data_IF_061016913695
#
_entry.id   IF_061016913695
#
_cell.length_a   1.000
_cell.length_b   1.000
_cell.length_c   1.000
_cell.angle_alpha   90.00
_cell.angle_beta   90.00
_cell.angle_gamma   90.00
#
_symmetry.space_group_name_H-M   'P 1'
#
loop_
_entity.id
_entity.type
_entity.pdbx_description
1 polymer ?
#
# COMPACT_ATOMS: atom_id res chain seq x y z
N UNK A 1 27.79 -24.68 11.08
CA UNK A 1 27.29 -24.92 9.67
C UNK A 1 26.77 -23.62 9.22
N UNK A 2 27.07 -22.47 9.19
CA UNK A 2 26.41 -21.56 8.38
C UNK A 2 24.63 -21.79 7.69
N UNK A 3 24.01 -21.10 8.44
CA UNK A 3 22.44 -20.95 8.21
C UNK A 3 22.88 -19.53 7.60
N UNK A 4 23.03 -19.94 6.24
CA UNK A 4 23.41 -17.90 5.76
C UNK A 4 22.62 -16.90 6.08
N UNK A 5 22.14 -15.90 7.26
CA UNK A 5 21.04 -15.48 7.15
C UNK A 5 20.67 -14.38 6.72
N UNK A 6 21.65 -14.19 5.69
CA UNK A 6 21.52 -13.43 4.18
C UNK A 6 21.77 -14.17 3.06
N UNK A 7 20.74 -13.50 2.16
CA UNK A 7 20.92 -13.97 0.14
C UNK A 7 21.86 -12.24 -0.42
N UNK A 8 22.58 -12.69 -0.28
CA UNK A 8 23.56 -11.70 -1.00
C UNK A 8 22.81 -11.02 -2.28
N UNK A 9 23.46 -9.96 -3.14
CA UNK A 9 23.01 -9.89 -4.46
C UNK A 9 24.92 -9.14 -5.13
N UNK A 10 24.44 -9.11 -6.43
CA UNK A 10 25.52 -8.00 -6.90
C UNK A 10 25.79 -7.12 -6.27
N UNK A 11 24.70 -6.23 -5.80
CA UNK A 11 24.54 -4.65 -5.09
C UNK A 11 25.39 -5.35 -3.92
N UNK A 12 26.35 -4.88 -2.79
CA UNK A 12 26.37 -4.80 -1.36
C UNK A 12 25.14 -4.32 -0.81
N UNK A 13 24.69 -3.33 -1.06
CA UNK A 13 23.64 -2.60 -0.64
C UNK A 13 22.51 -2.93 -0.73
N UNK A 14 21.90 -4.33 -1.27
CA UNK A 14 20.88 -5.08 -1.48
C UNK A 14 21.16 -6.44 -1.14
N UNK A 15 20.23 -6.81 0.24
CA UNK A 15 20.58 -8.10 1.07
C UNK A 15 19.43 -8.74 1.29
N UNK A 16 19.04 -9.95 1.23
CA UNK A 16 17.46 -10.17 1.44
C UNK A 16 17.52 -11.33 3.19
N UNK A 17 16.75 -11.06 4.17
CA UNK A 17 16.79 -12.10 5.02
C UNK A 17 16.63 -13.20 4.49
N UNK A 18 16.83 -14.35 5.25
CA UNK A 18 16.86 -15.91 4.51
C UNK A 18 15.39 -16.64 4.64
N UNK A 19 14.63 -15.65 4.87
CA UNK A 19 12.78 -15.94 5.31
C UNK A 19 12.31 -16.23 4.11
N UNK A 20 11.04 -17.05 4.37
CA UNK A 20 10.41 -16.68 3.08
C UNK A 20 10.09 -15.42 1.94
N UNK A 21 9.68 -14.54 2.88
CA UNK A 21 9.55 -13.34 2.43
C UNK A 21 10.94 -12.87 1.46
N UNK A 22 12.09 -13.16 1.56
CA UNK A 22 13.46 -12.47 1.60
C UNK A 22 13.67 -13.65 0.54
N UNK A 23 13.20 -14.73 0.44
CA UNK A 23 13.39 -15.85 -0.97
C UNK A 23 12.62 -15.13 -2.03
N UNK A 24 11.21 -14.79 -1.27
CA UNK A 24 10.71 -14.43 -2.42
C UNK A 24 11.43 -13.38 -3.30
N UNK A 25 11.86 -12.31 -2.25
CA UNK A 25 12.17 -11.28 -2.70
C UNK A 25 13.81 -11.65 -3.80
N UNK A 26 14.56 -12.23 -3.25
CA UNK A 26 15.25 -13.02 -3.94
C UNK A 26 14.98 -13.49 -5.70
N UNK A 27 14.29 -14.19 -5.37
CA UNK A 27 13.83 -15.31 -6.74
C UNK A 27 13.34 -14.12 -7.41
N UNK A 28 12.57 -12.92 -7.31
CA UNK A 28 12.62 -11.68 -8.11
C UNK A 28 13.55 -10.76 -8.34
N UNK A 29 14.40 -11.16 -7.83
CA UNK A 29 15.82 -9.85 -7.84
C UNK A 29 16.62 -10.52 -9.15
N UNK A 30 16.57 -12.06 -9.00
CA UNK A 30 17.56 -13.15 -9.84
C UNK A 30 16.16 -13.36 -11.30
N UNK A 31 15.37 -12.47 -10.99
CA UNK A 31 14.36 -13.36 -12.41
C UNK A 31 15.02 -12.45 -13.59
N UNK A 32 15.00 -13.06 -15.01
CA UNK A 32 15.07 -12.42 -16.07
C UNK A 32 13.80 -11.31 -15.97
N UNK A 33 14.09 -10.23 -17.10
CA UNK A 33 12.88 -9.45 -17.51
C UNK A 33 11.60 -10.12 -18.20
N UNK A 34 11.32 -11.67 -19.05
CA UNK A 34 10.52 -12.60 -19.11
C UNK A 34 10.14 -12.95 -18.43
N UNK A 35 11.09 -13.37 -16.97
CA UNK A 35 9.90 -14.20 -15.63
C UNK A 35 9.15 -13.29 -14.84
N UNK A 36 9.61 -11.73 -15.00
CA UNK A 36 8.81 -10.80 -14.95
C UNK A 36 7.76 -10.54 -14.94
N UNK A 37 7.70 -10.02 -16.69
CA UNK A 37 6.50 -10.47 -17.97
C UNK A 37 5.84 -11.32 -17.71
N UNK A 38 5.74 -12.40 -17.36
CA UNK A 38 5.15 -13.53 -17.20
C UNK A 38 4.54 -13.68 -15.84
N UNK A 39 5.15 -13.11 -14.85
CA UNK A 39 4.37 -12.42 -13.37
C UNK A 39 3.19 -11.44 -13.78
N UNK A 40 3.87 -10.73 -14.66
CA UNK A 40 2.93 -9.05 -14.62
C UNK A 40 1.56 -10.04 -15.16
N UNK A 41 1.65 -10.71 -16.82
CA UNK A 41 0.90 -11.28 -16.98
C UNK A 41 -0.28 -12.39 -16.22
N UNK A 42 0.29 -12.82 -15.42
CA UNK A 42 -0.45 -14.07 -14.21
C UNK A 42 -1.46 -13.00 -13.64
N UNK A 43 -1.00 -11.95 -12.98
CA UNK A 43 -1.59 -10.83 -12.22
C UNK A 43 -3.03 -9.63 -13.36
N UNK A 44 -2.39 -10.34 -14.79
CA UNK A 44 -3.58 -9.06 -15.78
C UNK A 44 -2.65 -7.90 -15.54
N UNK A 45 -1.52 -7.60 -15.66
CA UNK A 45 -0.75 -6.60 -15.53
C UNK A 45 -0.05 -5.78 -17.05
N UNK A 46 0.04 -4.77 -17.70
CA UNK A 46 -1.25 -3.99 -17.17
C UNK A 46 -2.82 -4.22 -17.52
N UNK A 47 -3.97 -3.77 -16.83
CA UNK A 47 -4.85 -3.67 -17.16
C UNK A 47 -5.50 -2.27 -16.99
N UNK A 48 -7.34 -1.55 -17.60
CA UNK A 48 -7.66 -1.15 -17.29
C UNK A 48 -8.35 -0.81 -15.83
N UNK A 49 -8.42 0.48 -14.91
CA UNK A 49 -9.04 0.07 -13.84
C UNK A 49 -10.30 -0.02 -13.56
N UNK A 50 -10.39 -0.83 -12.96
CA UNK A 50 -11.52 -1.58 -12.71
C UNK A 50 -13.11 -1.42 -11.37
N UNK A 51 -12.76 0.23 -11.44
CA UNK A 51 -13.05 0.58 -9.85
C UNK A 51 -15.04 0.35 -10.61
N UNK A 52 -15.34 0.58 -12.02
CA UNK A 52 -16.52 0.35 -12.19
C UNK A 52 -17.11 -0.82 -12.57
N UNK A 53 -16.15 -1.66 -12.50
CA UNK A 53 -16.20 -2.96 -12.95
C UNK A 53 -17.07 -4.16 -12.21
N UNK A 54 -18.21 -4.60 -12.74
CA UNK A 54 -18.79 -5.87 -12.03
C UNK A 54 -18.25 -6.78 -11.00
N UNK A 55 -18.94 -6.62 -9.51
CA UNK A 55 -17.87 -8.22 -9.14
C UNK A 55 -16.49 -8.16 -8.51
N UNK A 56 -15.83 -6.81 -8.84
CA UNK A 56 -14.56 -6.05 -8.30
C UNK A 56 -14.48 -6.04 -6.92
N UNK A 57 -15.45 -4.76 -6.23
CA UNK A 57 -15.14 -4.07 -5.31
C UNK A 57 -16.72 -4.79 -4.29
N UNK A 58 -16.32 -4.23 -3.29
CA UNK A 58 -17.69 -4.67 -2.16
C UNK A 58 -18.93 -3.77 -2.61
N UNK A 59 -18.53 -3.13 -3.03
CA UNK A 59 -19.40 -1.90 -3.69
C UNK A 59 -20.25 -1.73 -4.98
N UNK A 60 -19.30 -2.64 -6.01
CA UNK A 60 -19.88 -3.08 -7.35
C UNK A 60 -20.18 -4.24 -7.40
N UNK A 61 -20.41 -4.79 -6.09
CA UNK A 61 -20.64 -7.02 -6.19
C UNK A 61 -21.86 -7.04 -5.50
N UNK A 62 -22.72 -7.50 -5.95
CA UNK A 62 -24.27 -7.88 -5.59
C UNK A 62 -23.97 -8.82 -4.47
N UNK A 63 -24.90 -8.09 -3.49
CA UNK A 63 -24.81 -8.08 -1.76
C UNK A 63 -24.68 -9.88 -1.54
N UNK A 64 -24.82 -10.92 -2.22
CA UNK A 64 -25.52 -12.09 -2.20
C UNK A 64 -24.14 -13.14 -2.72
N UNK A 65 -23.28 -12.29 -3.85
CA UNK A 65 -21.96 -12.86 -3.82
C UNK A 65 -20.66 -12.25 -2.77
N UNK A 66 -21.01 -10.56 -2.60
CA UNK A 66 -20.28 -10.50 -1.59
C UNK A 66 -19.65 -11.60 -0.13
N UNK A 67 -20.92 -11.84 0.35
CA UNK A 67 -20.93 -12.85 0.98
C UNK A 67 -20.51 -14.36 0.72
N UNK A 68 -20.74 -14.70 -0.39
CA UNK A 68 -19.66 -15.96 -1.32
C UNK A 68 -18.87 -15.78 -0.93
N UNK A 69 -17.88 -14.71 -1.62
CA UNK A 69 -16.77 -14.30 -1.50
C UNK A 69 -15.81 -14.39 -0.66
N UNK A 70 -16.92 -13.89 0.37
CA UNK A 70 -16.10 -13.55 1.88
C UNK A 70 -15.46 -14.96 2.83
N UNK A 71 -17.15 -15.95 2.43
CA UNK A 71 -16.71 -17.37 2.91
C UNK A 71 -15.68 -17.57 2.55
N UNK A 72 -14.98 -17.74 1.31
CA UNK A 72 -13.95 -18.34 0.52
C UNK A 72 -12.43 -17.37 0.90
N UNK A 73 -12.77 -16.32 1.49
CA UNK A 73 -11.57 -15.18 1.62
C UNK A 73 -11.98 -14.15 2.05
N UNK A 74 -11.66 -13.76 3.69
CA UNK A 74 -12.10 -12.69 4.52
C UNK A 74 -11.42 -11.57 4.62
N UNK A 75 -10.40 -11.87 4.05
CA UNK A 75 -9.56 -10.78 3.75
C UNK A 75 -10.32 -9.33 2.86
N UNK A 76 -9.90 -8.33 3.24
CA UNK A 76 -10.19 -7.21 2.87
C UNK A 76 -8.62 -6.27 1.98
N UNK A 77 -8.84 -5.55 0.99
CA UNK A 77 -7.55 -4.84 0.95
C UNK A 77 -7.69 -3.51 0.41
N UNK A 78 -7.29 -2.56 1.24
CA UNK A 78 -7.87 -0.99 1.35
C UNK A 78 -7.14 -0.11 1.01
N UNK A 79 -7.01 -0.07 -0.19
CA UNK A 79 -5.79 0.59 -1.50
C UNK A 79 -6.35 2.35 -0.50
N UNK A 80 -4.97 2.97 -0.28
CA UNK A 80 -4.97 4.40 0.44
C UNK A 80 -3.94 5.02 -0.62
N UNK A 81 -4.46 6.51 -1.22
CA UNK A 81 -3.28 7.61 -1.55
C UNK A 81 -4.14 8.62 -1.03
N UNK A 82 -3.50 9.16 -2.19
CA UNK A 82 -4.18 10.85 -2.32
C UNK A 82 -4.47 11.90 -3.15
N UNK A 83 -4.85 12.73 -3.30
CA UNK A 83 -5.32 13.73 -4.68
C UNK A 83 -4.01 14.57 -4.34
N UNK A 84 -2.97 15.02 -4.98
CA UNK A 84 -1.84 15.75 -4.80
C UNK A 84 -0.81 16.64 -6.22
N UNK A 85 -0.13 17.09 -5.86
CA UNK A 85 0.80 17.69 -6.88
C UNK A 85 1.51 17.11 -7.34
N UNK A 86 1.58 16.09 -8.90
CA UNK A 86 2.66 15.44 -9.41
C UNK A 86 3.11 15.59 -10.33
N UNK A 87 3.57 17.24 -10.50
CA UNK A 87 4.36 18.18 -11.79
C UNK A 87 2.86 18.35 -12.74
N UNK A 88 3.34 18.06 -13.93
CA UNK A 88 2.65 18.91 -14.85
C UNK A 88 2.00 17.59 -16.10
N UNK A 89 2.81 16.78 -15.49
CA UNK A 89 2.79 15.46 -16.93
C UNK A 89 1.87 14.53 -15.97
N UNK A 90 1.66 14.72 -15.24
CA UNK A 90 0.55 13.62 -14.58
C UNK A 90 -0.34 13.76 -13.72
N UNK A 91 -1.39 13.44 -13.54
CA UNK A 91 -2.43 13.56 -12.84
C UNK A 91 -2.39 12.99 -11.27
N UNK A 92 -3.62 14.65 -10.58
CA UNK A 92 -2.88 14.52 -9.27
C UNK A 92 -3.94 13.04 -8.50
N UNK A 93 -4.73 12.01 -8.69
CA UNK A 93 -4.55 10.80 -8.50
C UNK A 93 -3.95 9.83 -8.74
N UNK A 94 -2.51 10.12 -8.94
CA UNK A 94 -1.12 8.96 -9.05
C UNK A 94 -1.26 8.20 -8.07
N UNK A 95 -1.44 8.60 -6.69
CA UNK A 95 -1.11 7.76 -5.65
C UNK A 95 -2.18 6.45 -5.55
N UNK A 96 -3.33 6.74 -5.29
CA UNK A 96 -4.68 6.07 -5.52
C UNK A 96 -5.11 5.09 -6.82
N UNK A 97 -4.56 5.87 -7.87
CA UNK A 97 -4.63 5.03 -9.07
C UNK A 97 -3.66 3.45 -8.87
N UNK A 98 -2.46 3.76 -8.49
CA UNK A 98 -1.03 2.72 -8.39
C UNK A 98 -1.44 2.01 -7.26
N UNK A 99 -1.75 2.41 -6.28
CA UNK A 99 -2.57 0.97 -4.71
C UNK A 99 -3.70 0.37 -5.53
N UNK A 100 -4.75 1.35 -6.53
CA UNK A 100 -5.80 0.20 -6.68
C UNK A 100 -5.32 -0.71 -7.45
N UNK A 101 -4.67 -0.35 -8.95
CA UNK A 101 -4.31 -1.19 -9.67
C UNK A 101 -3.56 -2.27 -8.86
N UNK A 102 -2.67 -2.18 -8.54
CA UNK A 102 -2.01 -3.22 -7.54
C UNK A 102 -3.06 -4.49 -6.75
N UNK A 103 -3.69 -3.87 -6.07
CA UNK A 103 -4.87 -4.22 -5.23
C UNK A 103 -6.21 -5.22 -6.48
N UNK A 104 -6.28 -4.54 -7.44
CA UNK A 104 -6.58 -5.40 -8.60
C UNK A 104 -6.38 -6.44 -8.98
N UNK A 105 -4.60 -6.38 -9.42
CA UNK A 105 -3.72 -7.55 -9.98
C UNK A 105 -4.00 -8.46 -8.66
N UNK A 106 -3.87 -8.15 -7.27
CA UNK A 106 -3.67 -9.35 -6.79
C UNK A 106 -5.41 -9.96 -6.67
N UNK A 107 -6.14 -9.59 -6.87
CA UNK A 107 -7.83 -10.07 -7.20
C UNK A 107 -8.09 -10.81 -7.91
N UNK A 108 -7.63 -10.23 -9.50
CA UNK A 108 -7.70 -10.90 -10.43
C UNK A 108 -6.60 -12.67 -10.55
N UNK A 109 -5.52 -12.43 -9.48
CA UNK A 109 -4.98 -13.62 -9.29
C UNK A 109 -5.84 -14.46 -8.47
N UNK A 110 -6.00 -13.98 -7.50
CA UNK A 110 -6.36 -15.15 -6.44
C UNK A 110 -8.09 -15.75 -6.80
N UNK A 111 -8.60 -14.59 -7.58
CA UNK A 111 -9.89 -14.89 -8.01
C UNK A 111 -9.77 -16.43 -9.38
N UNK A 112 -8.47 -16.27 -10.59
CA UNK A 112 -8.51 -17.26 -10.62
C UNK A 112 -8.28 -18.55 -9.88
N UNK A 113 -8.09 -18.30 -8.57
CA UNK A 113 -7.13 -20.09 -8.10
C UNK A 113 -8.92 -20.09 -7.28
N UNK A 114 -10.19 -19.22 -7.34
CA UNK A 114 -11.02 -19.53 -6.62
C UNK A 114 -11.33 -19.52 -5.33
N UNK A 115 -10.74 -17.77 -4.75
CA UNK A 115 -10.76 -17.32 -3.23
C UNK A 115 -10.07 -16.22 -3.52
N UNK A 116 -11.60 -15.00 -4.56
CA UNK A 116 -10.69 -14.01 -4.97
C UNK A 116 -10.26 -12.81 -3.59
N UNK A 117 -9.71 -12.18 -3.64
CA UNK A 117 -9.21 -11.56 -2.16
C UNK A 117 -10.30 -10.43 -2.13
N UNK A 118 -10.67 -9.36 -1.49
CA UNK A 118 -12.21 -8.65 -1.52
C UNK A 118 -11.46 -7.07 -1.37
N UNK A 119 -11.98 -6.39 -2.27
CA UNK A 119 -11.53 -4.73 -2.49
C UNK A 119 -12.53 -3.83 -2.19
N UNK A 120 -12.22 -3.03 -1.23
CA UNK A 120 -13.36 -1.42 -1.07
C UNK A 120 -12.52 -0.65 -2.45
N UNK A 121 -13.53 0.41 -2.44
CA UNK A 121 -12.80 1.40 -3.00
C UNK A 121 -12.11 2.36 -1.88
N UNK A 122 -11.10 3.14 -2.43
CA UNK A 122 -10.28 3.97 -1.58
C UNK A 122 -11.35 5.18 -1.00
N UNK A 123 -11.36 4.35 0.35
CA UNK A 123 -12.06 5.57 1.60
C UNK A 123 -11.11 6.90 1.50
N UNK A 124 -10.06 7.31 0.78
CA UNK A 124 -9.17 8.51 1.16
C UNK A 124 -9.69 8.49 -0.51
N UNK A 125 -9.74 9.67 -1.14
CA UNK A 125 -9.70 10.47 -2.51
C UNK A 125 -8.69 11.91 -2.09
N UNK A 126 -8.72 11.99 -0.86
CA UNK A 126 -7.90 13.21 -0.21
C UNK A 126 -7.82 12.65 1.64
N UNK A 127 -6.10 13.21 1.80
CA UNK A 127 -5.94 12.34 2.80
C UNK A 127 -4.89 13.14 3.32
N UNK A 128 -4.35 12.75 4.54
CA UNK A 128 -3.20 13.76 5.07
C UNK A 128 -2.44 13.63 4.14
N UNK A 129 -1.20 14.65 4.64
CA UNK A 129 -0.51 15.10 3.84
C UNK A 129 1.04 15.17 5.11
N UNK A 130 2.09 15.17 4.60
CA UNK A 130 3.21 15.38 5.33
C UNK A 130 3.16 17.23 5.28
N UNK A 131 4.35 17.95 5.82
CA UNK A 131 3.86 19.21 5.91
C UNK A 131 4.64 20.03 5.02
N UNK A 132 5.38 19.53 4.30
CA UNK A 132 6.18 20.18 3.56
C UNK A 132 4.92 20.37 2.06
N UNK A 133 4.13 19.43 1.61
CA UNK A 133 3.43 19.80 0.80
C UNK A 133 2.67 20.72 0.96
N UNK A 134 2.32 21.96 1.99
CA UNK A 134 1.34 23.05 2.71
C UNK A 134 1.56 23.90 1.22
N UNK A 135 0.63 24.28 0.89
CA UNK A 135 0.66 25.30 -0.35
C UNK A 135 0.79 24.84 -2.13
N UNK A 136 0.97 23.73 -2.15
CA UNK A 136 0.85 23.03 -3.55
C UNK A 136 -0.34 23.29 -4.15
N UNK A 137 -0.46 23.88 -5.04
CA UNK A 137 -1.59 23.87 -6.42
C UNK A 137 -2.05 22.88 -6.53
N UNK A 138 -3.59 22.21 -6.42
CA UNK A 138 -3.83 20.74 -6.77
C UNK A 138 -3.91 19.73 -5.54
N UNK A 139 -2.98 20.07 -4.34
CA UNK A 139 -3.23 19.48 -3.33
C UNK A 139 -4.34 19.60 -2.48
N UNK A 140 -4.86 19.07 -1.79
CA UNK A 140 -5.85 18.68 -0.81
C UNK A 140 -5.67 18.34 0.88
N UNK A 141 -5.53 19.15 1.34
CA UNK A 141 -5.03 18.38 2.75
C UNK A 141 -6.03 18.42 3.71
N UNK A 142 -5.98 17.11 4.09
CA UNK A 142 -7.35 16.80 5.09
C UNK A 142 -6.65 16.79 6.31
N UNK A 143 -7.12 17.36 7.72
CA UNK A 143 -6.80 17.02 9.11
C UNK A 143 -6.97 15.75 9.46
N UNK A 144 -5.00 15.55 9.87
CA UNK A 144 -4.96 14.28 10.04
C UNK A 144 -5.78 13.31 11.38
N UNK A 145 -6.74 14.22 11.91
CA UNK A 145 -7.68 13.87 12.74
C UNK A 145 -8.89 13.04 11.93
N UNK A 146 -9.43 13.69 10.86
CA UNK A 146 -10.06 13.51 10.04
C UNK A 146 -10.11 12.27 9.80
N UNK A 147 -8.61 11.75 8.71
CA UNK A 147 -8.48 10.53 8.50
C UNK A 147 -8.89 9.72 8.97
N UNK A 148 -7.64 10.20 10.35
CA UNK A 148 -7.61 8.72 11.30
C UNK A 148 -9.37 8.30 11.71
N UNK A 149 -10.11 9.09 12.03
CA UNK A 149 -11.46 9.12 12.16
C UNK A 149 -12.09 8.16 11.58
N UNK A 150 -12.17 8.47 9.90
CA UNK A 150 -12.65 7.89 8.79
C UNK A 150 -12.12 6.89 8.38
N UNK A 151 -11.45 6.42 8.89
CA UNK A 151 -10.67 4.80 8.58
C UNK A 151 -10.66 4.18 9.93
N UNK A 152 -10.61 4.40 10.94
CA UNK A 152 -11.16 3.82 12.10
C UNK A 152 -12.69 3.43 12.18
N UNK A 153 -13.62 4.10 11.30
CA UNK A 153 -14.91 3.92 11.32
C UNK A 153 -14.75 3.02 9.97
N UNK A 154 -14.45 3.22 8.94
CA UNK A 154 -14.46 2.35 7.64
C UNK A 154 -14.11 0.70 8.49
N UNK A 155 -12.60 0.81 9.19
CA UNK A 155 -12.21 -0.81 9.44
C UNK A 155 -13.45 -1.51 10.23
N UNK A 156 -14.25 -0.26 11.16
CA UNK A 156 -15.44 -0.62 12.31
C UNK A 156 -16.45 -1.55 11.58
N UNK A 157 -16.85 -0.37 10.18
CA UNK A 157 -18.00 -0.59 9.12
C UNK A 157 -17.83 -2.58 8.18
N UNK A 158 -16.44 -2.68 7.98
CA UNK A 158 -16.18 -4.08 7.26
C UNK A 158 -15.88 -4.99 8.71
N UNK A 159 -15.37 -4.64 9.95
CA UNK A 159 -15.82 -6.22 10.90
C UNK A 159 -16.92 -6.27 10.78
N UNK A 160 -18.01 -5.10 11.03
CA UNK A 160 -19.08 -5.82 11.55
C UNK A 160 -20.00 -6.38 9.96
N UNK A 161 -19.28 -6.22 8.71
CA UNK A 161 -19.57 -6.59 7.39
C UNK A 161 -18.45 -8.16 7.21
N UNK A 162 -18.02 -8.72 8.01
CA UNK A 162 -17.50 -9.84 8.01
C UNK A 162 -16.25 -10.27 8.21
N UNK A 163 -16.29 -9.09 7.54
CA UNK A 163 -14.48 -9.02 7.31
C UNK A 163 -13.39 -9.13 8.21
N UNK A 164 -12.68 -10.09 8.41
CA UNK A 164 -11.81 -10.12 9.94
C UNK A 164 -10.57 -9.80 9.77
N UNK A 165 -10.47 -9.62 8.46
CA UNK A 165 -8.76 -9.35 8.00
C UNK A 165 -8.56 -8.23 6.98
N UNK A 166 -8.03 -6.95 7.73
CA UNK A 166 -7.74 -5.82 6.89
C UNK A 166 -6.50 -5.48 6.65
N UNK A 167 -5.99 -4.78 5.36
CA UNK A 167 -4.88 -4.88 5.05
C UNK A 167 -4.95 -3.36 4.37
N UNK A 168 -4.35 -2.06 4.91
CA UNK A 168 -4.57 -1.09 4.09
C UNK A 168 -3.14 -0.99 2.95
N UNK A 169 -3.27 -0.86 2.03
CA UNK A 169 -1.73 -0.68 0.93
C UNK A 169 -1.94 0.69 0.84
N UNK A 170 -0.59 1.53 1.08
CA UNK A 170 -0.63 2.73 1.12
C UNK A 170 0.80 3.18 -0.23
N UNK A 171 0.12 4.05 -1.05
CA UNK A 171 1.05 4.82 -1.60
C UNK A 171 1.38 6.14 -1.18
N UNK A 172 0.84 6.91 -0.79
CA UNK A 172 1.12 8.60 -0.15
C UNK A 172 2.28 8.60 1.02
N UNK A 173 2.63 10.02 1.29
CA UNK A 173 3.07 10.56 2.62
C UNK A 173 2.83 10.51 3.91
N UNK A 174 1.51 9.16 4.21
CA UNK A 174 1.13 9.71 5.47
C UNK A 174 0.88 8.29 6.14
N UNK A 175 1.88 7.47 6.12
CA UNK A 175 1.80 6.30 6.96
C UNK A 175 1.66 6.29 8.20
N UNK A 176 1.92 7.14 8.99
CA UNK A 176 2.42 7.62 10.25
C UNK A 176 0.42 7.93 10.85
N UNK A 177 0.07 8.35 9.91
CA UNK A 177 -1.13 8.52 10.45
C UNK A 177 -2.29 7.34 10.34
N UNK A 178 -1.98 6.47 9.25
CA UNK A 178 -2.52 5.23 8.81
C UNK A 178 -2.06 4.23 10.15
N UNK A 179 -0.95 4.23 10.67
CA UNK A 179 -0.33 3.47 11.75
C UNK A 179 -1.32 3.82 13.09
N UNK A 180 -1.48 5.24 13.35
CA UNK A 180 -2.05 5.52 14.16
C UNK A 180 -3.39 5.43 13.98
N UNK A 181 -4.21 5.17 12.94
CA UNK A 181 -5.70 4.89 12.81
C UNK A 181 -6.28 3.32 13.46
N UNK A 182 -4.89 2.78 12.85
CA UNK A 182 -5.30 1.10 13.09
C UNK A 182 -4.88 1.03 14.66
N UNK A 183 -3.82 1.37 15.30
CA UNK A 183 -3.53 1.11 16.42
C UNK A 183 -5.13 1.95 17.44
N UNK A 184 -5.61 2.86 17.00
CA UNK A 184 -6.57 3.64 17.65
C UNK A 184 -8.17 2.58 17.23
N UNK A 185 -7.80 2.24 16.34
CA UNK A 185 -9.16 0.62 16.05
C UNK A 185 -9.13 -0.26 16.96
N UNK A 186 -7.88 -0.97 17.28
CA UNK A 186 -8.01 -1.52 18.32
C UNK A 186 -7.65 -1.50 19.58
N UNK A 187 -7.75 0.15 19.99
CA UNK A 187 -7.84 0.57 21.63
C UNK A 187 -9.33 0.62 21.56
N UNK A 188 -10.31 1.09 20.84
CA UNK A 188 -11.53 1.62 21.00
C UNK A 188 -12.38 0.58 21.10
N UNK A 189 -12.03 -1.12 20.08
CA UNK A 189 -12.75 -1.64 19.91
C UNK A 189 -12.35 -3.36 20.31
N UNK A 190 -11.51 -3.59 20.45
CA UNK A 190 -10.74 -4.78 20.74
C UNK A 190 -11.44 -5.83 20.23
N UNK A 191 -11.26 -6.28 18.70
CA UNK A 191 -11.76 -6.62 18.08
C UNK A 191 -10.53 -7.70 17.31
N UNK A 192 -10.98 -9.51 17.63
CA UNK A 192 -10.12 -10.46 17.29
C UNK A 192 -10.05 -10.11 15.67
N UNK A 193 -8.80 -10.32 15.10
CA UNK A 193 -8.76 -9.86 13.60
C UNK A 193 -7.20 -10.11 13.19
N UNK A 194 -7.07 -9.95 12.04
CA UNK A 194 -5.80 -9.33 11.51
C UNK A 194 -5.97 -7.91 11.08
N UNK A 195 -5.08 -7.02 11.39
CA UNK A 195 -5.05 -5.74 10.70
C UNK A 195 -3.40 -5.38 10.91
N UNK A 196 -3.77 -5.12 9.35
CA UNK A 196 -2.02 -4.41 8.77
C UNK A 196 -2.23 -2.92 7.99
N UNK A 197 -0.95 -2.30 8.23
CA UNK A 197 -0.77 -1.13 7.66
C UNK A 197 0.77 -1.40 6.53
N UNK A 198 0.64 -1.36 5.46
CA UNK A 198 1.94 -1.35 4.26
C UNK A 198 1.93 0.14 3.60
N UNK A 199 3.47 0.49 3.55
CA UNK A 199 3.79 0.98 2.32
C UNK A 199 4.21 0.62 1.61
N UNK A 200 3.50 0.28 -0.05
CA UNK A 200 3.69 -1.19 -0.73
C UNK A 200 5.32 -1.11 -1.08
N UNK A 201 5.86 0.27 -1.70
CA UNK A 201 7.30 0.40 -2.68
C UNK A 201 7.94 0.23 -1.45
N UNK A 202 7.71 0.61 0.15
CA UNK A 202 8.79 0.56 0.91
C UNK A 202 9.03 -0.88 1.03
N UNK A 203 7.89 -1.97 0.91
CA UNK A 203 7.80 -3.45 1.64
C UNK A 203 8.73 -4.20 0.53
N UNK A 204 9.10 -3.62 -0.85
CA UNK A 204 9.92 -3.61 -1.68
C UNK A 204 10.92 -2.92 -2.23
N UNK A 205 11.27 -2.00 -1.14
CA UNK A 205 12.46 -0.84 -1.77
C UNK A 205 13.48 -1.24 -2.39
N UNK A 206 13.97 -2.25 -2.18
CA UNK A 206 15.57 -2.79 -3.01
C UNK A 206 15.19 -2.92 -4.54
N UNK A 207 13.96 -3.13 -4.94
CA UNK A 207 13.58 -2.90 -6.35
C UNK A 207 13.39 -1.15 -6.57
N UNK A 208 14.20 -0.23 -5.66
CA UNK A 208 13.72 0.77 -6.24
C UNK A 208 15.12 1.63 -5.89
N UNK A 209 16.38 0.96 -5.21
CA UNK A 209 17.12 0.92 -5.25
C UNK A 209 17.74 1.70 -6.60
N UNK A 210 18.73 3.10 -6.42
CA UNK A 210 19.11 3.83 -7.46
C UNK A 210 20.22 2.89 -8.51
N UNK A 211 20.11 2.49 -9.75
CA UNK A 211 21.05 1.76 -10.41
C UNK A 211 21.46 -0.24 -10.09
N UNK A 212 20.57 -0.58 -8.83
CA UNK A 212 20.44 -1.86 -8.47
C UNK A 212 20.75 -3.04 -9.80
N UNK A 213 19.98 -2.51 -11.20
CA UNK A 213 20.22 -3.20 -11.93
C UNK A 213 19.62 -2.36 -13.10
N UNK A 214 20.09 -3.37 -14.08
CA UNK A 214 19.90 -2.01 -15.48
C UNK A 214 18.33 -2.08 -16.03
N UNK A 215 17.79 -2.58 -15.21
CA UNK A 215 15.79 -2.66 -15.61
C UNK A 215 15.38 -1.45 -14.61
N UNK A 216 16.13 -1.07 -13.16
CA UNK A 216 16.12 0.02 -12.37
C UNK A 216 15.95 1.15 -12.55
N UNK A 217 15.41 1.90 -11.58
CA UNK A 217 15.25 3.68 -11.19
C UNK A 217 17.09 3.98 -11.73
N UNK A 218 17.30 4.88 -11.95
CA UNK A 218 18.76 5.36 -12.10
C UNK A 218 19.11 6.58 -10.06
N UNK A 219 17.69 7.07 -9.96
CA UNK A 219 17.53 8.30 -9.19
C UNK A 219 16.82 7.32 -7.99
N UNK A 220 17.30 8.49 -7.00
CA UNK A 220 16.15 8.23 -5.67
C UNK A 220 14.97 8.16 -6.06
N UNK A 221 14.20 7.09 -5.53
CA UNK A 221 12.71 7.36 -5.28
C UNK A 221 12.15 8.54 -4.41
N UNK A 222 12.09 9.59 -4.64
CA UNK A 222 11.08 10.97 -3.98
C UNK A 222 9.54 10.95 -4.45
N UNK A 223 9.43 12.29 -5.17
CA UNK A 223 7.96 12.80 -5.53
C UNK A 223 7.84 12.99 -7.06
N UNK A 224 6.47 12.52 -7.75
CA UNK A 224 6.52 12.63 -9.07
C UNK A 224 7.53 12.76 -9.87
N UNK A 225 8.84 11.69 -10.00
CA UNK A 225 9.97 11.50 -10.27
C UNK A 225 10.11 10.58 -11.05
N UNK A 226 11.45 10.02 -11.04
CA UNK A 226 11.57 8.73 -12.20
C UNK A 226 10.67 7.51 -12.07
N UNK A 227 10.30 7.17 -10.48
CA UNK A 227 9.94 5.65 -10.03
C UNK A 227 8.07 6.29 -10.30
N UNK A 228 7.81 7.28 -9.59
CA UNK A 228 5.98 7.48 -10.27
C UNK A 228 5.66 7.58 -11.56
N UNK A 229 6.52 8.13 -12.42
CA UNK A 229 6.33 8.60 -13.60
C UNK A 229 6.34 6.89 -14.12
N UNK A 230 7.72 5.97 -13.83
CA UNK A 230 7.65 5.03 -14.82
C UNK A 230 6.41 4.04 -14.29
N UNK A 231 5.99 4.28 -12.88
CA UNK A 231 4.68 3.47 -11.99
C UNK A 231 3.62 3.93 -13.25
N UNK A 232 3.29 5.35 -13.68
CA UNK A 232 2.39 5.86 -14.15
C UNK A 232 2.24 5.22 -15.69
N UNK A 233 3.55 5.20 -16.30
CA UNK A 233 3.29 4.49 -17.70
C UNK A 233 3.26 2.85 -18.06
N UNK A 234 3.43 2.39 -16.90
CA UNK A 234 3.21 1.18 -16.47
C UNK A 234 1.33 0.92 -16.43
N UNK A 235 0.87 1.56 -15.60
CA UNK A 235 -0.15 1.11 -14.91
C UNK A 235 -1.34 1.61 -15.61
N UNK A 236 -1.01 2.86 -16.22
CA UNK A 236 -1.80 3.75 -15.92
C UNK A 236 -3.08 3.58 -17.20
N UNK A 237 -4.12 3.91 -17.47
CA UNK A 237 -4.43 4.22 -19.11
C UNK A 237 -3.68 5.31 -19.95
N UNK A 238 -3.88 4.76 -21.02
CA UNK A 238 -2.96 6.21 -22.22
C UNK A 238 -3.69 7.53 -22.25
N UNK A 239 -2.33 8.15 -22.04
CA UNK A 239 -3.01 9.80 -21.62
C UNK A 239 -3.07 10.17 -20.30
N UNK A 240 -2.69 9.24 -19.33
CA UNK A 240 -2.73 9.46 -17.90
C UNK A 240 -1.49 10.20 -17.78
N UNK A 241 -0.57 10.20 -18.37
CA UNK A 241 1.08 10.74 -18.20
C UNK A 241 1.39 11.11 -19.58
N UNK A 242 1.71 12.49 -19.96
CA UNK A 242 2.30 13.01 -21.14
C UNK A 242 3.78 13.40 -20.62
N UNK A 243 4.71 12.74 -21.44
CA UNK A 243 5.86 12.39 -21.29
C UNK A 243 6.62 14.21 -22.24
N UNK A 244 5.94 14.30 -22.72
CA UNK A 244 6.52 16.06 -23.10
C UNK A 244 6.29 16.87 -22.67
N UNK A 245 5.16 17.09 -21.65
CA UNK A 245 5.30 17.78 -20.54
C UNK A 245 6.39 17.25 -18.81
N UNK A 246 6.93 15.93 -18.98
CA UNK A 246 7.96 15.67 -18.06
C UNK A 246 9.24 16.70 -17.95
N UNK A 247 9.40 16.86 -16.54
CA UNK A 247 10.49 17.79 -16.36
C UNK A 247 11.29 17.56 -14.93
N UNK A 248 12.61 17.85 -15.29
CA UNK A 248 13.59 17.29 -14.23
C UNK A 248 13.69 18.76 -13.40
N UNK A 249 13.40 18.35 -12.23
CA UNK A 249 13.86 19.32 -11.13
C UNK A 249 15.00 19.01 -10.63
N UNK A 250 15.70 20.58 -9.86
CA UNK A 250 17.07 19.98 -9.05
C UNK A 250 16.17 21.62 -7.81
N UNK A 251 16.29 21.26 -6.57
CA UNK A 251 15.49 21.63 -5.72
C UNK A 251 16.13 23.14 -5.94
N UNK A 252 15.11 23.92 -5.41
CA UNK A 252 15.71 25.59 -5.73
C UNK A 252 16.03 25.71 -3.83
N UNK A 253 16.59 25.33 -3.58
CA UNK A 253 17.51 25.41 -2.32
C UNK A 253 18.22 24.58 -1.79
N UNK A 254 19.30 24.56 -1.43
CA UNK A 254 19.86 23.54 -0.53
C UNK A 254 19.23 23.25 0.90
N UNK A 255 18.86 22.01 1.06
CA UNK A 255 18.97 21.59 2.71
C UNK A 255 20.20 22.55 3.52
N UNK A 256 19.68 22.81 4.47
CA UNK A 256 20.72 23.24 5.44
C UNK A 256 21.17 22.68 6.04
N UNK A 257 20.87 21.26 6.58
CA UNK A 257 21.87 20.43 6.87
C UNK A 257 22.69 19.75 5.82
N UNK A 258 23.63 18.66 5.92
CA UNK A 258 24.50 17.90 5.00
C UNK A 258 23.29 16.24 4.87
N UNK A 259 23.51 15.57 3.80
CA UNK A 259 22.27 14.57 3.61
C UNK A 259 23.25 13.55 4.63
N UNK A 260 22.34 12.49 4.04
CA UNK A 260 22.66 11.50 5.16
C UNK A 260 22.82 10.78 6.16
N UNK A 261 21.24 11.62 7.09
CA UNK A 261 20.59 11.71 8.01
C UNK A 261 19.36 11.54 7.94
N UNK A 262 18.85 11.91 7.16
CA UNK A 262 17.18 11.03 6.64
C UNK A 262 17.31 10.90 5.44
N UNK A 263 16.40 9.14 5.21
CA UNK A 263 16.24 8.70 4.41
C UNK A 263 15.29 9.23 3.35
N UNK A 264 15.10 8.98 2.16
CA UNK A 264 14.25 8.97 0.68
C UNK A 264 13.15 8.51 0.68
N UNK A 265 11.89 8.61 0.30
CA UNK A 265 10.35 8.55 0.65
C UNK A 265 10.68 6.76 0.60
N UNK A 266 10.51 6.05 -0.03
CA UNK A 266 11.01 4.59 0.51
C UNK A 266 11.97 3.89 1.18
N UNK A 267 13.03 4.94 2.40
CA UNK A 267 13.70 4.33 2.97
C UNK A 267 14.52 3.57 2.33
N UNK A 268 15.48 3.64 1.29
CA UNK A 268 16.28 2.36 0.93
C UNK A 268 17.88 2.22 1.24
N UNK A 269 17.98 3.54 2.17
CA UNK A 269 19.50 3.85 2.19
C UNK A 269 19.75 2.66 3.80
N UNK A 270 18.22 2.90 4.85
CA UNK A 270 18.54 2.89 5.77
C UNK A 270 19.43 3.60 7.02
N UNK A 271 18.84 4.88 6.81
CA UNK A 271 19.42 5.92 7.53
C UNK A 271 19.04 6.32 8.61
N UNK A 272 19.61 6.57 9.76
CA UNK A 272 18.82 6.50 10.85
C UNK A 272 17.59 7.78 11.26
N UNK A 273 17.31 8.62 10.43
CA UNK A 273 15.69 9.10 10.29
C UNK A 273 15.27 8.40 9.08
N UNK A 274 13.81 8.31 9.30
CA UNK A 274 12.86 8.30 8.22
C UNK A 274 12.44 9.74 7.47
N UNK A 275 12.23 9.96 6.63
CA UNK A 275 11.73 10.83 5.49
C UNK A 275 11.38 12.25 6.47
N UNK A 276 10.09 11.51 6.92
CA UNK A 276 9.17 12.22 7.62
C UNK A 276 9.61 12.45 9.24
N UNK A 277 10.57 12.19 9.71
CA UNK A 277 11.11 12.27 11.19
C UNK A 277 11.15 14.08 11.70
N UNK A 278 11.57 14.40 10.49
CA UNK A 278 12.34 15.77 10.70
C UNK A 278 11.47 16.96 9.37
N UNK A 279 11.28 17.83 10.30
CA UNK A 279 11.02 19.37 9.44
C UNK A 279 11.94 20.68 9.32
N UNK A 280 11.43 21.61 8.55
CA UNK A 280 12.23 22.79 8.61
C UNK A 280 13.93 22.96 8.38
N UNK A 281 14.83 21.46 8.28
CA UNK A 281 16.30 21.19 7.72
C UNK A 281 16.28 21.26 5.98
N UNK A 282 15.10 22.02 5.55
CA UNK A 282 15.18 21.76 4.04
C UNK A 282 13.54 22.82 3.84
N UNK A 283 13.63 23.47 2.73
CA UNK A 283 12.32 24.35 2.51
C UNK A 283 11.21 23.53 1.51
N UNK A 284 10.01 24.14 2.02
CA UNK A 284 8.72 23.39 1.44
C UNK A 284 8.88 23.55 0.05
N UNK A 285 8.24 22.11 -0.39
CA UNK A 285 8.11 22.19 -1.86
C UNK A 285 7.60 23.40 -2.81
N UNK A 286 6.56 24.56 -2.19
CA UNK A 286 6.23 25.27 -2.84
C UNK A 286 7.19 26.69 -2.84
N UNK A 287 8.31 26.34 -2.39
CA UNK A 287 9.37 27.44 -2.85
C UNK A 287 10.51 26.43 -3.28
N UNK A 288 10.30 25.06 -2.99
CA UNK A 288 11.76 24.36 -3.59
C UNK A 288 11.66 23.65 -5.06
N UNK A 289 10.20 23.39 -4.92
CA UNK A 289 10.11 22.74 -6.07
C UNK A 289 8.63 23.13 -6.51
N UNK A 290 8.26 24.40 -6.71
CA UNK A 290 6.92 24.59 -7.03
C UNK A 290 6.56 24.07 -8.51
N UNK A 291 7.02 23.67 -9.19
CA UNK A 291 6.86 22.47 -10.37
C UNK A 291 5.76 21.31 -9.52
N UNK A 292 6.04 20.91 -8.50
CA UNK A 292 5.61 19.37 -8.01
C UNK A 292 6.11 18.27 -8.43
N UNK A 293 7.73 18.10 -8.87
CA UNK A 293 8.76 17.20 -9.14
C UNK A 293 9.59 17.08 -8.28
N UNK A 294 10.16 16.15 -7.82
CA UNK A 294 11.11 16.43 -7.00
C UNK A 294 12.05 14.93 -7.75
N UNK A 295 12.85 15.43 -8.32
CA UNK A 295 13.56 14.53 -9.03
C UNK A 295 13.89 14.42 -10.52
N UNK A 296 13.66 13.04 -11.12
CA UNK A 296 13.53 13.05 -12.69
C UNK A 296 12.63 12.42 -13.37
N UNK A 297 12.13 13.27 -13.80
CA UNK A 297 10.27 12.20 -14.38
C UNK A 297 10.75 12.04 -15.99
N UNK A 298 11.86 13.07 -16.27
CA UNK A 298 11.72 12.46 -17.91
C UNK A 298 12.75 11.07 -18.03
N UNK A 299 13.52 10.57 -16.78
CA UNK A 299 14.04 9.19 -16.95
C UNK A 299 12.88 8.08 -16.70
N UNK A 300 11.94 8.51 -16.40
CA UNK A 300 10.43 7.93 -16.19
C UNK A 300 10.13 6.95 -17.67
N UNK A 301 10.22 4.95 -17.50
CA UNK A 301 9.69 4.50 -18.44
C UNK A 301 8.86 3.39 -17.77
N UNK A 302 7.86 2.79 -18.47
CA UNK A 302 7.24 1.23 -17.74
C UNK A 302 8.18 0.22 -17.51
N UNK A 303 9.23 -0.05 -18.26
CA UNK A 303 10.12 -1.12 -17.72
C UNK A 303 10.85 -1.38 -16.75
N UNK A 304 10.92 0.36 -15.91
CA UNK A 304 11.46 0.71 -14.38
C UNK A 304 10.69 0.21 -13.59
N UNK A 305 9.61 0.16 -13.48
CA UNK A 305 8.24 -0.47 -12.98
C UNK A 305 7.56 -1.71 -13.18
N UNK A 306 8.11 -2.84 -14.15
CA UNK A 306 7.73 -3.84 -13.96
C UNK A 306 8.16 -5.11 -12.88
N UNK A 307 9.61 -4.43 -12.96
CA UNK A 307 10.11 -5.42 -11.13
C UNK A 307 9.34 -5.44 -10.05
N UNK A 308 9.41 -3.85 -9.44
CA UNK A 308 8.75 -3.35 -8.23
C UNK A 308 7.26 -4.01 -8.23
N UNK A 309 6.85 -3.86 -9.75
CA UNK A 309 5.32 -4.22 -9.42
C UNK A 309 5.08 -5.51 -9.41
N UNK A 310 5.78 -6.27 -10.21
CA UNK A 310 5.97 -8.22 -9.87
C UNK A 310 6.08 -8.28 -8.30
N UNK A 311 7.33 -8.06 -7.64
CA UNK A 311 7.39 -7.82 -5.91
C UNK A 311 6.48 -7.86 -5.33
N UNK A 312 5.91 -6.61 -5.46
CA UNK A 312 4.62 -6.23 -4.40
C UNK A 312 3.68 -7.42 -4.62
N UNK A 313 3.09 -7.62 -6.05
CA UNK A 313 2.07 -8.36 -6.15
C UNK A 313 2.31 -10.12 -5.56
N UNK A 314 3.14 -10.27 -5.63
CA UNK A 314 3.51 -11.70 -4.65
C UNK A 314 3.75 -11.25 -3.83
N UNK A 315 4.46 -10.67 -3.50
CA UNK A 315 4.65 -10.49 -1.62
C UNK A 315 3.34 -10.14 -0.98
N UNK A 316 2.28 -9.23 -1.40
CA UNK A 316 0.84 -9.23 -1.27
C UNK A 316 -0.02 -10.67 -1.19
N UNK A 317 0.21 -11.29 -2.52
CA UNK A 317 -0.50 -13.02 -2.55
C UNK A 317 0.33 -13.80 -1.04
N UNK A 318 1.73 -13.89 -0.89
CA UNK A 318 2.23 -14.34 -0.69
C UNK A 318 1.55 -13.96 1.19
N UNK A 319 1.03 -12.88 1.81
CA UNK A 319 0.91 -12.21 3.08
C UNK A 319 -0.25 -12.87 3.31
N UNK A 320 -1.30 -12.81 1.81
CA UNK A 320 -2.99 -13.44 1.98
C UNK A 320 -2.70 -14.89 2.56
N UNK A 321 -1.55 -15.35 1.38
CA UNK A 321 -1.99 -17.08 1.81
C UNK A 321 -1.76 -17.68 3.13
N UNK A 322 -0.21 -16.72 3.65
CA UNK A 322 0.09 -17.50 4.95
C UNK A 322 -0.99 -16.62 6.02
N UNK A 323 -1.85 -15.77 5.93
CA UNK A 323 -2.85 -15.64 7.40
C UNK A 323 -3.92 -16.27 6.84
N UNK A 324 -4.24 -16.84 5.59
CA UNK A 324 -5.41 -17.86 5.18
C UNK A 324 -4.99 -19.30 5.74
N UNK A 325 -3.46 -19.98 5.54
CA UNK A 325 -3.31 -20.67 6.32
C UNK A 325 -3.28 -21.12 7.61
N UNK A 326 -3.10 -19.94 8.40
CA UNK A 326 -3.01 -19.80 9.99
C UNK A 326 -4.38 -19.99 10.38
N UNK A 327 -5.51 -18.49 9.69
CA UNK A 327 -6.80 -18.34 9.72
C UNK A 327 -7.51 -18.36 8.69
N UNK A 328 -8.52 -19.66 8.61
CA UNK A 328 -8.77 -19.33 7.25
C UNK A 328 -10.30 -18.85 7.61
N UNK A 329 -11.56 -18.77 6.07
CA UNK A 329 -11.98 -17.67 6.42
C UNK A 329 -13.03 -17.98 7.42
N UNK A 330 -13.74 -16.23 8.06
CA UNK A 330 -14.46 -16.67 9.46
C UNK A 330 -13.68 -17.15 10.25
N UNK A 331 -12.41 -17.72 10.47
CA UNK A 331 -10.97 -17.84 11.80
C UNK A 331 -10.43 -16.37 11.96
N UNK A 332 -10.38 -16.26 13.97
CA UNK A 332 -9.31 -15.13 14.24
C UNK A 332 -9.01 -15.80 15.04
N UNK A 333 -7.91 -14.75 15.32
CA UNK A 333 -6.62 -15.25 16.42
C UNK A 333 -7.50 -15.45 17.63
N UNK A 334 -6.39 -16.05 19.04
CA UNK A 334 -7.29 -15.97 19.71
C UNK A 334 -7.63 -15.56 20.75
N UNK A 335 -9.08 -15.03 20.73
CA UNK A 335 -9.86 -13.75 21.76
C UNK A 335 -9.50 -13.35 22.64
N UNK A 336 -8.80 -14.12 23.80
CA UNK A 336 -8.17 -13.61 25.10
C UNK A 336 -6.92 -13.17 24.92
N UNK A 337 -6.22 -14.00 23.67
CA UNK A 337 -4.83 -13.92 23.55
C UNK A 337 -4.66 -12.34 23.12
N UNK A 338 -5.30 -11.86 22.47
CA UNK A 338 -5.10 -10.35 21.09
C UNK A 338 -6.20 -9.72 21.61
N UNK A 339 -7.34 -10.04 22.79
CA UNK A 339 -8.31 -8.94 23.12
C UNK A 339 -8.03 -8.57 24.72
N UNK A 340 -9.16 -7.39 25.25
CA UNK A 340 -9.58 -8.25 26.88
C UNK A 340 -10.84 -8.23 26.86
N UNK A 341 -11.19 -8.99 25.58
CA UNK A 341 -12.34 -9.40 25.82
C UNK A 341 -12.10 -11.32 26.23
N UNK A 342 -13.33 -11.99 26.37
CA UNK A 342 -13.64 -12.94 26.57
C UNK A 342 -14.26 -13.79 25.00
N UNK A 343 -13.77 -15.06 25.08
CA UNK A 343 -14.47 -15.91 23.69
C UNK A 343 -16.29 -15.32 23.35
N UNK A 344 -16.19 -16.22 24.73
CA UNK A 344 -17.70 -16.12 25.28
C UNK A 344 -18.44 -14.82 25.23
N UNK A 345 -17.92 -13.55 25.54
CA UNK A 345 -18.38 -12.45 24.89
C UNK A 345 -18.77 -12.11 23.60
N UNK A 346 -17.51 -12.65 23.01
CA UNK A 346 -17.30 -12.00 21.76
C UNK A 346 -18.18 -13.16 20.76
N UNK A 347 -18.75 -14.72 20.51
CA UNK A 347 -19.55 -15.40 20.60
C UNK A 347 -20.38 -15.07 19.40
N UNK A 348 -21.59 -14.26 19.69
CA UNK A 348 -22.91 -13.52 19.48
C UNK A 348 -21.95 -12.72 18.16
N UNK A 349 -20.61 -11.84 18.41
CA UNK A 349 -20.22 -11.18 17.27
C UNK A 349 -19.35 -11.48 16.27
N UNK A 350 -19.07 -12.83 16.22
CA UNK A 350 -18.61 -13.06 15.58
C UNK A 350 -18.85 -14.28 14.33
N UNK A 351 -20.36 -14.76 14.76
CA UNK A 351 -21.13 -15.29 13.62
C UNK A 351 -21.36 -14.58 12.73
N UNK A 352 -21.67 -15.23 11.30
CA UNK A 352 -21.95 -15.00 10.26
C UNK A 352 -22.89 -13.66 10.22
N UNK A 353 -22.70 -12.22 9.87
CA UNK A 353 -23.75 -11.52 9.72
C UNK A 353 -25.03 -11.74 8.77
N UNK A 354 -26.16 -11.00 9.88
CA UNK A 354 -27.14 -11.44 9.36
C UNK A 354 -27.71 -13.04 9.69
N UNK A 355 -26.95 -14.26 10.53
CA UNK A 355 -27.21 -15.03 10.78
C UNK A 355 -27.98 -15.31 12.24
N UNK A 356 -28.32 -16.42 12.82
CA UNK A 356 -29.22 -16.71 13.81
C UNK A 356 -28.35 -16.54 14.78
N UNK A 357 -28.97 -15.01 15.97
CA UNK A 357 -27.78 -15.15 17.08
C UNK A 357 -26.73 -13.88 17.01
N UNK A 358 -26.72 -13.62 15.26
CA UNK A 358 -25.37 -12.49 15.17
C UNK A 358 -25.92 -11.53 16.05
N UNK A 359 -24.86 -10.48 16.95
CA UNK A 359 -24.93 -9.37 17.04
C UNK A 359 -24.66 -8.64 16.41
N UNK A 360 -24.93 -7.19 15.84
CA UNK A 360 -23.72 -6.00 15.23
C UNK A 360 -22.51 -5.73 16.06
N UNK A 361 -21.56 -5.67 15.74
CA UNK A 361 -20.73 -5.06 16.68
C UNK A 361 -20.40 -3.55 17.53
N UNK A 362 -21.92 -2.84 16.31
CA UNK A 362 -22.18 -1.34 17.01
C UNK A 362 -23.23 -1.44 17.79
N UNK A 363 -23.36 -2.76 18.87
CA UNK A 363 -24.18 -3.11 20.32
C UNK A 363 -22.47 -3.73 20.96
N UNK A 364 -21.85 -3.56 20.87
CA UNK A 364 -20.52 -4.08 21.25
C UNK A 364 -20.66 -3.09 22.89
N UNK A 365 -19.98 -3.91 24.03
CA UNK A 365 -20.38 -3.29 25.19
C UNK A 365 -18.53 -2.73 24.72
N UNK A 366 -18.72 -1.34 25.43
CA UNK A 366 -17.43 -0.41 25.34
C UNK A 366 -16.09 -1.28 26.64
N UNK A 367 -15.39 -0.90 26.36
CA UNK A 367 -14.18 -1.49 27.63
C UNK A 367 -12.78 -0.51 26.94
N UNK A 368 -12.19 -0.53 28.72
CA UNK A 368 -11.22 0.73 27.92
C UNK A 368 -11.98 2.35 28.41
N UNK A 369 -11.04 2.81 27.52
CA UNK A 369 -11.16 4.23 27.47
C UNK A 369 -12.06 4.85 26.46
#
# INVERSE_FOLDING_TARGET
MQNGLWLTTENPGIVFENTEVGRLKKKIWDASEEEIDKILEDYGIPSLPELGKPGTYIQTTVRQQVIENRRKNDIVLIPLGCTEKHGRHTISGLDTLVVTQIAEGVRRYTEKQGHPVNLVWSPLNYGAHPYHHIGMPGTVIIPQEVVKELLVNVMLGLWNDGFRKQIFINNHGQLWVLESALHEFMYRYQLPGIFQVLDWHRAVREFFYPKGKPDTVETPFVHADESETSLGLLLFPEGMVDMSLAEDTVGKGQSYLPDGHFDKSVEPYHRPHRWSEGEGHAPIEIFAQPEGVVGRATAGSARKAKRPVAAILKYLTLVIDQILEVFPPGKVPPVEEVTLRSAKEMEPYLKEPESEGWKTVYSLPKIGF
#
